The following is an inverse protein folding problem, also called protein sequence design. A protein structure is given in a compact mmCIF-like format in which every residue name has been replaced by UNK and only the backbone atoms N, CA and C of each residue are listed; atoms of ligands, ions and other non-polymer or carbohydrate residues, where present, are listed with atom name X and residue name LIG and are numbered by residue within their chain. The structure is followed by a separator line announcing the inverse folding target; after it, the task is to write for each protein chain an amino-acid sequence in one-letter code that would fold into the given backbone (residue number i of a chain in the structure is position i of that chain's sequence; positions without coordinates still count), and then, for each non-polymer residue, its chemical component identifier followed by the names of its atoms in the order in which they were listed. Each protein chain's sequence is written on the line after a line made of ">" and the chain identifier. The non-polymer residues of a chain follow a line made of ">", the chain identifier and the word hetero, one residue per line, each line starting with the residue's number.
data_IF_013802874616
#
_entry.id   IF_013802874616
#
_cell.length_a   1.000
_cell.length_b   1.000
_cell.length_c   1.000
_cell.angle_alpha   90.00
_cell.angle_beta   90.00
_cell.angle_gamma   90.00
#
_symmetry.space_group_name_H-M   'P 1'
#
loop_
_entity.id
_entity.type
_entity.pdbx_description
1 polymer ?
#
# COMPACT_ATOMS: atom_id res chain seq x y z
N UNK A 1 6.78 -18.09 15.72
CA UNK A 1 5.31 -18.88 16.51
C UNK A 1 4.31 -17.70 15.80
N UNK A 2 3.44 -18.44 15.07
CA UNK A 2 2.42 -17.35 14.44
C UNK A 2 2.42 -16.13 15.10
N UNK A 3 1.60 -14.75 14.90
CA UNK A 3 1.15 -14.26 15.67
C UNK A 3 -0.36 -14.41 16.42
N UNK A 4 -0.90 -14.21 16.78
CA UNK A 4 -2.24 -14.55 17.49
C UNK A 4 -3.25 -14.15 16.53
N UNK A 5 -3.33 -13.82 15.68
CA UNK A 5 -4.28 -13.65 13.83
C UNK A 5 -3.43 -14.37 13.07
N UNK A 6 -3.06 -15.29 13.03
CA UNK A 6 -2.71 -16.27 11.99
C UNK A 6 -3.38 -16.90 11.90
N UNK A 7 -4.22 -17.05 10.62
CA UNK A 7 -5.31 -18.26 10.41
C UNK A 7 -4.63 -19.48 10.68
N UNK A 8 -5.53 -20.71 11.04
CA UNK A 8 -4.78 -22.04 11.24
C UNK A 8 -4.46 -22.65 9.51
N UNK A 9 -3.41 -23.30 9.88
CA UNK A 9 -2.83 -23.76 8.53
C UNK A 9 -4.06 -24.67 7.99
N UNK A 10 -4.64 -25.02 6.44
CA UNK A 10 -5.32 -26.13 6.24
C UNK A 10 -4.52 -27.35 6.91
N UNK A 11 -6.30 -28.03 6.62
CA UNK A 11 -5.91 -29.48 7.14
C UNK A 11 -5.07 -30.67 6.75
N UNK A 12 -3.97 -31.06 6.95
CA UNK A 12 -3.12 -31.83 6.22
C UNK A 12 -2.33 -30.86 6.26
N UNK A 13 -2.00 -29.70 6.23
CA UNK A 13 -0.66 -29.08 6.03
C UNK A 13 0.11 -29.08 7.27
N UNK A 14 1.55 -29.53 7.20
CA UNK A 14 2.86 -29.76 8.13
C UNK A 14 3.75 -28.43 8.07
N UNK A 15 3.65 -27.56 9.01
CA UNK A 15 4.96 -26.34 8.51
C UNK A 15 6.39 -26.97 8.74
N UNK A 16 6.58 -27.89 9.71
CA UNK A 16 7.97 -28.76 9.65
C UNK A 16 8.13 -29.04 8.62
N UNK A 17 7.25 -29.51 7.61
CA UNK A 17 7.82 -30.12 6.11
C UNK A 17 7.53 -28.89 5.18
N UNK A 18 7.70 -27.68 5.60
CA UNK A 18 8.01 -26.85 4.24
C UNK A 18 8.95 -25.93 4.88
N UNK A 19 10.16 -26.24 4.31
CA UNK A 19 11.33 -25.39 4.35
C UNK A 19 11.15 -24.10 3.41
N UNK A 20 11.22 -23.35 3.54
CA UNK A 20 11.58 -22.19 2.43
C UNK A 20 13.48 -22.05 2.39
N UNK A 21 13.95 -22.78 1.20
CA UNK A 21 15.30 -22.55 0.61
C UNK A 21 15.90 -21.57 0.77
N UNK A 22 16.80 -21.17 1.62
CA UNK A 22 17.72 -20.18 1.31
C UNK A 22 17.72 -19.43 0.38
N UNK A 23 17.35 -18.24 0.11
CA UNK A 23 17.10 -17.41 -1.22
C UNK A 23 18.18 -16.02 -0.90
N UNK A 24 19.09 -15.98 -1.99
CA UNK A 24 19.68 -14.86 -1.76
C UNK A 24 18.89 -13.44 -2.03
N UNK A 25 19.18 -12.32 -0.96
CA UNK A 25 18.42 -11.57 -1.08
C UNK A 25 18.97 -9.73 -1.02
N UNK A 26 18.50 -8.71 -1.39
CA UNK A 26 19.92 -7.48 -1.42
C UNK A 26 18.28 -6.38 -0.76
N UNK A 27 18.96 -5.33 -0.39
CA UNK A 27 17.98 -4.31 0.20
C UNK A 27 18.54 -3.05 -0.92
N UNK A 28 17.21 -2.64 -1.40
CA UNK A 28 17.11 -1.51 -2.17
C UNK A 28 16.89 -0.04 -1.40
N UNK A 29 16.96 1.03 -2.58
CA UNK A 29 17.43 2.34 -1.86
C UNK A 29 15.75 2.62 -2.73
N UNK A 30 15.75 4.12 -1.68
CA UNK A 30 15.23 4.85 -3.04
C UNK A 30 15.82 5.66 -4.12
N UNK A 31 15.32 5.39 -5.05
CA UNK A 31 15.54 5.76 -6.70
C UNK A 31 16.47 4.91 -7.18
N UNK A 32 16.80 3.56 -6.61
CA UNK A 32 17.35 2.44 -7.04
C UNK A 32 16.54 2.09 -8.75
N UNK A 33 17.39 1.66 -9.54
CA UNK A 33 17.06 1.44 -10.90
C UNK A 33 17.21 0.17 -11.34
N UNK A 34 16.11 -0.75 -11.51
CA UNK A 34 16.16 -1.93 -11.85
C UNK A 34 16.06 -1.74 -13.75
N UNK A 35 17.21 -2.58 -14.25
CA UNK A 35 17.62 -2.08 -15.73
C UNK A 35 16.76 -3.71 -16.21
N UNK A 36 16.14 -4.23 -16.76
CA UNK A 36 15.06 -4.81 -17.72
C UNK A 36 15.80 -5.36 -19.03
N UNK A 37 16.66 -4.61 -19.60
CA UNK A 37 17.43 -5.09 -21.00
C UNK A 37 16.60 -4.11 -21.69
N UNK A 38 16.43 -2.66 -21.83
CA UNK A 38 14.98 -1.85 -22.87
C UNK A 38 14.29 -1.37 -22.02
N UNK A 39 14.24 -1.65 -20.71
CA UNK A 39 12.75 -1.16 -19.70
C UNK A 39 13.65 -0.81 -18.45
N UNK A 40 13.43 0.90 -17.58
CA UNK A 40 13.57 0.71 -16.36
C UNK A 40 12.84 0.96 -15.53
N UNK A 41 12.79 0.39 -14.27
CA UNK A 41 11.79 0.44 -13.04
C UNK A 41 12.51 1.47 -12.25
N UNK A 42 11.80 2.36 -11.74
CA UNK A 42 12.34 2.95 -10.73
C UNK A 42 12.36 2.57 -9.58
N UNK A 43 12.61 2.69 -8.23
CA UNK A 43 12.34 1.99 -6.63
C UNK A 43 11.64 3.72 -6.05
N UNK A 44 10.49 3.65 -5.73
CA UNK A 44 9.84 5.00 -4.78
C UNK A 44 9.62 4.43 -3.26
N UNK A 45 10.13 4.80 -2.45
CA UNK A 45 9.61 4.73 -1.38
C UNK A 45 8.44 5.15 -1.08
N UNK A 46 7.25 4.33 -0.52
CA UNK A 46 6.19 4.92 -0.11
C UNK A 46 4.86 4.45 1.45
N UNK A 47 6.00 5.18 2.26
CA UNK A 47 5.34 4.48 3.40
C UNK A 47 3.88 4.90 3.68
N UNK A 48 2.76 4.14 4.59
CA UNK A 48 2.06 4.80 5.21
C UNK A 48 1.62 3.07 5.06
N UNK A 49 1.13 1.98 4.11
CA UNK A 49 1.01 0.55 3.98
C UNK A 49 1.64 -0.27 5.51
N UNK A 50 2.95 0.30 5.31
CA UNK A 50 4.06 0.00 5.49
C UNK A 50 4.79 0.95 6.06
N UNK A 51 6.23 0.78 6.74
CA UNK A 51 6.61 1.57 6.68
C UNK A 51 8.41 1.48 5.54
N UNK A 52 8.51 0.02 5.20
CA UNK A 52 9.03 -0.67 3.82
C UNK A 52 7.94 -0.29 2.68
N UNK A 53 7.24 0.10 2.42
CA UNK A 53 5.97 -0.33 1.25
C UNK A 53 6.96 0.97 0.46
N UNK A 54 7.16 0.02 -1.10
CA UNK A 54 7.78 0.78 -2.57
C UNK A 54 6.65 0.46 -3.06
N UNK A 55 7.02 1.46 -4.69
CA UNK A 55 6.29 1.36 -5.61
C UNK A 55 7.26 1.30 -6.52
N UNK A 56 7.08 1.11 -7.47
CA UNK A 56 8.30 0.60 -8.95
C UNK A 56 7.52 1.92 -9.73
N UNK A 57 8.07 3.07 -10.38
CA UNK A 57 7.94 3.67 -11.91
C UNK A 57 8.32 3.23 -13.38
N UNK A 58 7.74 3.76 -14.13
CA UNK A 58 8.13 3.15 -15.24
C UNK A 58 7.83 4.62 -16.38
N UNK A 59 8.84 5.12 -16.50
CA UNK A 59 8.54 6.37 -17.42
C UNK A 59 8.15 6.44 -18.83
N UNK A 60 8.47 5.32 -20.02
CA UNK A 60 8.43 5.63 -21.15
C UNK A 60 6.84 5.38 -21.29
N UNK A 61 6.22 4.40 -20.65
CA UNK A 61 5.02 4.00 -20.93
C UNK A 61 3.92 4.85 -19.18
N UNK A 62 4.98 5.45 -18.68
CA UNK A 62 3.99 5.76 -17.76
C UNK A 62 3.34 4.82 -16.92
N UNK A 63 3.99 4.19 -16.43
CA UNK A 63 3.20 2.84 -15.17
C UNK A 63 3.82 2.65 -14.24
N UNK A 64 3.01 2.39 -13.23
CA UNK A 64 3.28 3.03 -12.33
C UNK A 64 2.60 1.61 -11.16
N UNK A 65 3.68 0.80 -10.88
CA UNK A 65 3.17 -0.48 -9.54
C UNK A 65 3.49 -0.53 -8.73
N UNK A 66 1.70 -0.47 -8.00
CA UNK A 66 1.36 0.25 -6.98
C UNK A 66 1.78 -0.68 -5.58
N UNK A 67 2.20 -1.78 -5.42
CA UNK A 67 2.24 -2.81 -4.66
C UNK A 67 0.84 -3.00 -3.52
N UNK A 68 1.00 -2.52 -2.59
CA UNK A 68 0.10 -2.23 -1.65
C UNK A 68 -0.25 -0.72 -1.32
N UNK A 69 0.30 -0.20 -1.42
CA UNK A 69 0.64 1.97 -1.31
C UNK A 69 -0.92 2.11 -1.81
N UNK A 70 -1.61 1.63 -3.04
CA UNK A 70 -2.77 1.79 -3.44
C UNK A 70 -3.75 0.14 -4.48
N UNK A 71 -4.84 0.45 -4.33
CA UNK A 71 -5.57 -0.56 -5.22
C UNK A 71 -7.14 -0.43 -5.09
N UNK A 72 -7.86 -0.61 -5.98
CA UNK A 72 -9.30 -0.28 -5.78
C UNK A 72 -10.05 -1.06 -4.31
N UNK A 73 -9.88 -0.93 -3.72
CA UNK A 73 -11.00 -2.36 -2.34
C UNK A 73 -10.13 -1.26 -1.13
N UNK A 74 -10.06 -1.86 0.24
CA UNK A 74 -9.93 -1.75 1.34
C UNK A 74 -8.46 -1.38 1.79
N UNK A 75 -7.86 -0.09 2.06
CA UNK A 75 -6.33 0.18 1.74
C UNK A 75 -6.04 0.35 3.45
N UNK A 76 -5.19 -0.15 4.05
CA UNK A 76 -5.08 -0.43 5.39
C UNK A 76 -4.05 0.55 5.91
N UNK A 77 -3.97 0.75 7.46
CA UNK A 77 -3.00 2.09 7.42
C UNK A 77 -2.37 1.91 9.06
N UNK A 78 -2.73 0.08 9.49
CA UNK A 78 -2.32 -0.06 10.84
C UNK A 78 -1.33 -0.74 10.61
N UNK A 79 -1.04 -1.53 9.83
CA UNK A 79 0.12 -2.76 9.51
C UNK A 79 1.35 -2.21 9.97
N UNK A 80 2.33 -3.16 10.98
CA UNK A 80 3.84 -3.33 11.37
C UNK A 80 3.96 -2.27 11.72
N UNK A 81 3.49 -0.64 12.58
CA UNK A 81 3.57 0.20 12.70
C UNK A 81 3.31 0.19 14.84
N UNK A 82 4.32 0.35 15.33
CA UNK A 82 3.95 0.99 16.67
C UNK A 82 3.75 2.39 16.82
N UNK A 83 3.35 3.50 16.06
CA UNK A 83 2.97 4.78 15.83
C UNK A 83 1.63 4.97 16.23
N UNK A 84 0.86 6.38 17.02
CA UNK A 84 -0.38 6.49 16.89
C UNK A 84 -0.82 6.36 15.38
N UNK A 85 -2.27 6.01 15.34
CA UNK A 85 -2.88 5.79 14.17
C UNK A 85 -2.95 7.71 13.06
N UNK A 86 -3.14 8.51 14.06
CA UNK A 86 -3.02 9.97 13.32
C UNK A 86 -1.06 10.05 12.82
N UNK A 87 -0.51 9.37 13.66
CA UNK A 87 0.89 9.68 12.76
C UNK A 87 0.95 8.97 11.46
N UNK A 88 0.64 7.65 11.51
CA UNK A 88 0.38 6.64 10.49
C UNK A 88 -0.58 7.55 9.03
N UNK A 89 -1.37 7.97 9.79
CA UNK A 89 -2.74 8.69 8.90
C UNK A 89 -1.91 9.72 7.69
N UNK A 90 -0.74 10.57 8.43
CA UNK A 90 -0.75 11.88 8.35
C UNK A 90 0.74 11.46 7.36
N UNK A 91 1.67 10.51 7.39
CA UNK A 91 2.50 9.75 6.60
C UNK A 91 2.26 9.27 5.28
N UNK A 92 0.82 8.35 5.80
CA UNK A 92 0.12 8.16 4.31
C UNK A 92 0.11 9.47 3.47
N UNK A 93 -0.73 10.14 3.72
CA UNK A 93 -1.18 11.27 3.27
C UNK A 93 -0.27 12.01 2.38
N UNK A 94 0.73 12.17 3.19
CA UNK A 94 2.14 12.74 2.71
C UNK A 94 3.02 11.79 1.45
N UNK A 95 2.98 11.09 1.97
CA UNK A 95 2.72 9.81 0.51
C UNK A 95 2.27 10.29 -0.76
N UNK A 96 0.99 10.36 -0.13
CA UNK A 96 -0.01 10.19 -1.75
C UNK A 96 -0.36 11.33 -2.39
N UNK A 97 0.41 12.42 -1.43
CA UNK A 97 0.21 13.84 -2.12
C UNK A 97 1.96 14.02 -2.78
N UNK A 98 2.76 13.54 -2.48
CA UNK A 98 4.00 13.02 -3.21
C UNK A 98 3.65 12.57 -4.50
N UNK A 99 3.17 11.68 -4.44
CA UNK A 99 2.83 10.13 -5.80
C UNK A 99 2.03 11.20 -6.44
N UNK A 100 1.01 11.93 -6.35
CA UNK A 100 -0.12 12.73 -7.07
C UNK A 100 0.65 13.80 -7.66
N UNK A 101 1.57 14.40 -6.89
CA UNK A 101 2.48 15.80 -7.26
C UNK A 101 3.10 14.84 -8.78
N UNK A 102 3.61 13.90 -8.98
CA UNK A 102 4.38 13.46 -9.77
C UNK A 102 3.93 12.31 -11.04
N UNK A 103 2.83 11.52 -10.27
CA UNK A 103 2.57 10.25 -11.39
C UNK A 103 0.98 10.63 -11.59
N UNK A 104 0.25 11.70 -11.56
CA UNK A 104 -1.08 11.96 -11.27
C UNK A 104 -1.44 11.59 -12.93
N UNK A 105 -0.57 11.43 -13.53
CA UNK A 105 -0.72 11.10 -15.34
C UNK A 105 0.13 9.66 -15.79
N UNK A 106 -0.27 8.74 -14.63
CA UNK A 106 0.34 7.71 -15.17
C UNK A 106 -0.89 6.64 -14.93
N UNK A 107 -0.33 5.53 -15.38
CA UNK A 107 -1.64 4.74 -15.20
C UNK A 107 -0.85 3.45 -14.21
N UNK A 108 -1.70 3.30 -13.19
CA UNK A 108 -1.76 2.49 -12.02
C UNK A 108 -1.86 0.90 -12.20
N UNK A 109 -0.76 0.02 -12.05
CA UNK A 109 -0.96 -1.33 -12.17
C UNK A 109 -0.91 -1.62 -10.29
N UNK A 110 -2.14 -2.28 -10.28
CA UNK A 110 -2.40 -2.35 -8.67
C UNK A 110 -2.18 -3.66 -8.83
N UNK A 111 -1.97 -4.30 -7.47
CA UNK A 111 -1.42 -5.32 -7.14
C UNK A 111 -3.05 -6.29 -6.69
N UNK A 112 -4.21 -6.25 -6.35
CA UNK A 112 -5.33 -6.36 -5.56
C UNK A 112 -6.14 -5.58 -6.42
N UNK A 113 -7.20 -6.60 -6.65
CA UNK A 113 -8.73 -6.25 -7.40
C UNK A 113 -8.41 -6.20 -8.90
N UNK A 114 -9.15 -4.53 -9.07
CA UNK A 114 -8.67 -4.28 -11.06
C UNK A 114 -7.22 -4.00 -10.91
N UNK A 115 -6.60 -4.44 -12.26
CA UNK A 115 -5.27 -4.44 -11.70
C UNK A 115 -5.03 -2.76 -12.48
N UNK A 116 -5.87 -1.63 -13.10
CA UNK A 116 -5.44 -0.80 -13.81
C UNK A 116 -6.21 0.48 -13.47
N UNK A 117 -6.12 1.56 -13.10
CA UNK A 117 -6.61 2.45 -12.90
C UNK A 117 -5.68 3.75 -13.18
N UNK A 118 -6.20 4.78 -13.24
CA UNK A 118 -6.04 6.29 -13.42
C UNK A 118 -5.06 7.07 -12.19
N UNK A 119 -4.17 7.47 -12.44
CA UNK A 119 -3.14 7.91 -11.47
C UNK A 119 -3.94 9.35 -10.71
N UNK A 120 -5.04 9.82 -11.64
CA UNK A 120 -5.74 10.69 -10.57
C UNK A 120 -6.78 10.36 -8.93
N UNK A 121 -6.10 8.52 -8.63
CA UNK A 121 -6.96 8.14 -7.61
C UNK A 121 -5.91 8.76 -6.48
N UNK A 122 -4.18 9.00 -6.93
CA UNK A 122 -3.16 8.69 -6.35
C UNK A 122 -4.07 10.22 -5.04
N UNK A 123 -4.42 11.57 -6.12
CA UNK A 123 -4.82 12.74 -5.35
C UNK A 123 -6.41 12.50 -4.54
N UNK A 124 -6.82 11.87 -5.73
CA UNK A 124 -8.41 11.36 -4.90
C UNK A 124 -7.61 10.52 -3.59
N UNK A 125 -7.03 9.90 -3.09
CA UNK A 125 -6.77 9.36 -1.65
C UNK A 125 -5.88 10.13 -0.94
N UNK A 126 -5.02 10.97 -1.62
CA UNK A 126 -4.77 11.92 -0.43
C UNK A 126 -5.19 12.98 0.20
N UNK A 127 -6.39 13.29 -0.86
CA UNK A 127 -7.79 13.74 0.01
C UNK A 127 -8.87 13.55 0.86
N UNK A 128 -8.79 11.71 1.21
CA UNK A 128 -9.65 10.99 1.87
C UNK A 128 -9.11 11.30 2.78
N UNK A 129 -7.37 10.94 2.86
CA UNK A 129 -6.78 11.09 4.14
C UNK A 129 -6.88 12.49 4.81
N UNK A 130 -6.66 13.48 4.16
CA UNK A 130 -6.97 14.88 4.68
C UNK A 130 -8.80 15.13 5.27
N UNK A 131 -9.44 14.65 4.62
CA UNK A 131 -10.99 14.65 5.25
C UNK A 131 -10.97 13.78 6.32
N UNK A 132 -10.63 12.21 6.93
CA UNK A 132 -9.69 11.53 8.01
C UNK A 132 -9.19 12.48 9.51
N UNK A 133 -8.15 12.92 8.54
CA UNK A 133 -7.78 13.85 9.52
C UNK A 133 -8.91 15.08 9.98
N UNK A 134 -9.36 16.04 9.18
CA UNK A 134 -10.03 16.67 9.24
C UNK A 134 -11.63 16.33 10.29
N UNK A 135 -11.62 15.11 10.79
CA UNK A 135 -12.54 14.72 11.33
C UNK A 135 -13.69 14.15 10.84
N UNK A 136 -13.70 13.54 9.78
CA UNK A 136 -14.64 12.38 8.91
C UNK A 136 -14.70 11.76 9.79
N UNK A 137 -16.59 11.33 9.98
CA UNK A 137 -16.54 10.10 10.44
C UNK A 137 -16.33 8.73 9.80
N UNK A 138 -16.08 7.93 10.55
CA UNK A 138 -16.09 6.49 9.94
C UNK A 138 -17.57 6.06 9.22
N UNK A 139 -17.93 5.55 8.15
CA UNK A 139 -18.99 5.12 7.56
C UNK A 139 -19.20 3.75 8.18
N UNK A 140 -18.64 2.88 8.79
CA UNK A 140 -18.64 1.63 9.41
C UNK A 140 -17.55 1.51 10.86
N UNK A 141 -17.84 1.02 11.66
CA UNK A 141 -16.80 0.81 12.79
C UNK A 141 -17.30 -0.66 13.50
N UNK A 142 -16.34 -1.44 13.10
CA UNK A 142 -16.10 -3.11 13.18
C UNK A 142 -15.89 -3.33 14.25
N UNK A 143 -15.25 -4.60 14.44
CA UNK A 143 -15.03 -5.44 15.50
C UNK A 143 -13.58 -4.94 15.87
N UNK A 144 -13.41 -5.00 17.60
CA UNK A 144 -11.89 -4.56 17.70
C UNK A 144 -11.75 -3.20 17.37
N UNK A 145 -12.34 -2.26 17.55
CA UNK A 145 -12.25 -0.74 17.25
C UNK A 145 -11.77 -0.63 15.57
N UNK A 146 -11.91 -1.29 14.61
CA UNK A 146 -11.28 -1.04 12.98
C UNK A 146 -12.47 0.06 12.49
N UNK A 147 -11.97 1.16 11.85
CA UNK A 147 -13.21 2.31 11.27
C UNK A 147 -12.57 2.29 9.95
N UNK A 148 -13.41 2.01 9.06
CA UNK A 148 -13.75 1.79 7.70
C UNK A 148 -14.50 3.57 7.27
N UNK A 149 -13.58 3.86 6.42
CA UNK A 149 -14.04 5.15 5.56
C UNK A 149 -14.40 4.93 4.13
N UNK A 150 -15.46 4.90 3.35
CA UNK A 150 -15.73 4.71 2.11
C UNK A 150 -15.76 5.87 1.46
N UNK A 151 -14.65 5.59 0.45
CA UNK A 151 -14.97 6.41 -0.97
C UNK A 151 -15.70 6.51 -2.45
N UNK A 152 -15.58 6.65 -2.98
CA UNK A 152 -15.57 6.21 -4.65
C UNK A 152 -14.76 5.36 -5.04
N UNK A 153 -14.82 4.26 -5.10
CA UNK A 153 -13.66 3.32 -5.65
C UNK A 153 -12.49 2.87 -4.58
N UNK A 154 -12.48 2.80 -3.15
CA UNK A 154 -11.48 2.78 -2.41
C UNK A 154 -12.59 2.73 -1.00
N UNK A 155 -11.91 2.42 -0.01
CA UNK A 155 -12.41 2.28 0.87
C UNK A 155 -10.53 2.33 2.05
N UNK A 156 -10.99 3.10 3.59
CA UNK A 156 -9.45 3.08 4.02
C UNK A 156 -10.16 2.77 5.61
N UNK A 157 -8.98 1.53 5.97
CA UNK A 157 -9.33 1.68 7.18
C UNK A 157 -8.07 1.93 8.38
N UNK A 158 -8.38 2.12 9.49
CA UNK A 158 -7.79 2.96 10.21
C UNK A 158 -8.33 1.91 12.06
N UNK A 159 -7.58 1.87 12.32
CA UNK A 159 -7.90 1.26 14.09
C UNK A 159 -8.40 2.84 14.81
#
# INVERSE_FOLDING_TARGET
>A
TPGANAKPYPAGFDPERYTIPPCRFGTVEEGHIFDLGGRKLWVIYTPGHSDDSVMLAEDEEKLLFTGDTFYPASLYVFFASADPVEQLVETYRRTMEQLAARYSDYTLICSHNEPLRGGEFLGRTARAFAEIQAGRQPDEVGSAGMKKYQFDGFAIITR
#
